data_IF_116167644678
#
_entry.id   IF_116167644678
#
_cell.length_a   1.000
_cell.length_b   1.000
_cell.length_c   1.000
_cell.angle_alpha   90.00
_cell.angle_beta   90.00
_cell.angle_gamma   90.00
#
_symmetry.space_group_name_H-M   'P 1'
#
loop_
_entity.id
_entity.type
_entity.pdbx_description
1 polymer ?
#
# COMPACT_ATOMS: atom_id res chain seq x y z
N UNK A 1 25.64 -18.64 23.05
CA UNK A 1 26.39 -17.91 21.64
C UNK A 1 25.57 -17.85 20.90
N UNK A 2 23.89 -17.56 20.58
CA UNK A 2 23.19 -17.48 19.46
C UNK A 2 22.88 -15.84 19.86
N UNK A 3 22.86 -15.25 21.06
CA UNK A 3 22.31 -14.36 21.22
C UNK A 3 23.57 -13.17 20.65
N UNK A 4 24.92 -13.10 20.73
CA UNK A 4 25.86 -12.17 20.07
C UNK A 4 25.86 -12.39 18.83
N UNK A 5 25.85 -13.65 18.34
CA UNK A 5 25.82 -13.51 16.66
C UNK A 5 24.68 -12.46 15.92
N UNK A 6 23.32 -12.50 16.60
CA UNK A 6 22.52 -12.42 16.14
C UNK A 6 22.63 -10.57 16.77
N UNK A 7 23.23 -10.16 17.74
CA UNK A 7 23.43 -9.06 17.77
C UNK A 7 24.62 -8.61 16.87
N UNK A 8 25.56 -9.23 16.64
CA UNK A 8 26.74 -9.17 14.92
C UNK A 8 25.91 -8.58 14.09
N UNK A 9 25.14 -9.78 13.86
CA UNK A 9 24.37 -9.31 12.37
C UNK A 9 23.24 -8.19 12.43
N UNK A 10 22.63 -7.45 12.86
CA UNK A 10 22.38 -6.42 13.22
C UNK A 10 23.19 -5.40 13.25
N UNK A 11 24.41 -5.39 14.10
CA UNK A 11 25.06 -4.44 14.14
C UNK A 11 26.11 -4.31 12.44
N UNK A 12 26.09 -5.47 11.66
CA UNK A 12 26.60 -5.80 9.66
C UNK A 12 25.49 -5.01 9.70
N UNK A 13 24.00 -4.97 9.67
CA UNK A 13 22.90 -4.23 8.77
C UNK A 13 23.08 -3.04 8.47
N UNK A 14 23.41 -2.33 10.19
CA UNK A 14 23.05 -1.00 10.43
C UNK A 14 24.54 -0.27 9.71
N UNK A 15 25.85 -1.18 9.72
CA UNK A 15 27.12 -1.03 8.97
C UNK A 15 26.91 -0.58 7.93
N UNK A 16 26.14 -1.66 7.22
CA UNK A 16 25.91 -1.79 5.39
C UNK A 16 24.93 -0.46 5.33
N UNK A 17 23.58 -0.63 6.00
CA UNK A 17 22.90 0.46 5.72
C UNK A 17 23.31 1.95 5.61
N UNK A 18 24.43 2.33 6.34
CA UNK A 18 25.31 3.52 6.54
C UNK A 18 25.93 3.35 5.73
N UNK A 19 26.99 2.81 5.13
CA UNK A 19 27.49 3.12 4.17
C UNK A 19 26.47 3.15 2.89
N UNK A 20 25.44 2.34 2.60
CA UNK A 20 24.82 2.44 1.36
C UNK A 20 24.56 3.94 1.39
N UNK A 21 24.20 4.45 2.11
CA UNK A 21 23.62 5.73 2.32
C UNK A 21 24.77 6.88 2.30
N UNK A 22 25.84 6.79 3.01
CA UNK A 22 27.08 7.52 2.83
C UNK A 22 27.51 7.67 1.20
N UNK A 23 27.29 6.60 0.70
CA UNK A 23 27.76 6.39 -1.09
C UNK A 23 26.67 7.17 -1.62
N UNK A 24 25.49 7.30 -1.63
CA UNK A 24 24.78 7.72 -2.25
C UNK A 24 24.81 9.53 -1.80
N UNK A 25 24.65 9.73 -0.59
CA UNK A 25 25.37 10.84 -0.15
C UNK A 25 26.50 12.13 -0.03
N UNK A 26 27.33 11.55 -0.51
CA UNK A 26 29.19 12.03 -0.32
C UNK A 26 29.40 11.46 -2.22
N UNK A 27 29.06 10.91 -2.51
CA UNK A 27 29.64 10.32 -4.08
C UNK A 27 29.31 11.58 -5.03
N UNK A 28 30.70 12.19 -5.62
CA UNK A 28 30.78 13.50 -6.68
C UNK A 28 31.44 12.49 -7.61
N UNK A 29 30.29 12.30 -8.37
CA UNK A 29 30.64 12.10 -10.01
C UNK A 29 30.18 11.37 -10.44
N UNK A 30 30.60 9.98 -10.66
CA UNK A 30 30.30 8.84 -11.96
C UNK A 30 28.51 8.45 -11.25
N UNK A 31 27.91 7.94 -12.53
CA UNK A 31 26.40 7.59 -12.18
C UNK A 31 26.12 6.42 -11.24
N UNK A 32 25.44 6.63 -10.12
CA UNK A 32 25.42 5.95 -8.40
C UNK A 32 24.81 4.65 -9.11
N UNK A 33 24.99 3.44 -8.52
CA UNK A 33 24.07 2.51 -9.13
C UNK A 33 23.03 2.65 -8.21
N UNK A 34 21.36 2.18 -8.91
CA UNK A 34 20.38 2.38 -8.37
C UNK A 34 20.27 0.46 -7.31
N UNK A 35 21.27 -0.16 -6.91
CA UNK A 35 21.76 -0.84 -5.81
C UNK A 35 21.52 -0.66 -4.75
N UNK A 36 22.38 0.44 -4.65
CA UNK A 36 22.75 1.17 -3.17
C UNK A 36 21.71 2.06 -2.72
N UNK A 37 20.24 2.09 -3.65
CA UNK A 37 19.16 2.60 -2.86
C UNK A 37 18.65 1.60 -2.20
N UNK A 38 18.16 0.43 -3.15
CA UNK A 38 17.72 -0.83 -2.23
C UNK A 38 18.17 -1.66 -1.30
N UNK A 39 19.37 -1.69 -1.00
CA UNK A 39 20.56 -2.26 -0.03
C UNK A 39 20.38 -0.98 1.40
N UNK A 40 20.30 0.27 1.22
CA UNK A 40 19.95 1.28 2.32
C UNK A 40 18.71 1.38 2.75
N UNK A 41 17.61 1.38 1.88
CA UNK A 41 16.26 1.10 2.00
C UNK A 41 15.46 -0.31 2.97
N UNK A 42 16.39 -1.04 2.48
CA UNK A 42 16.05 -2.59 2.78
C UNK A 42 16.89 -3.04 4.37
N UNK A 43 18.19 -2.21 4.49
CA UNK A 43 18.72 -2.34 6.08
C UNK A 43 17.91 -1.51 7.09
N UNK A 44 17.52 -0.29 6.74
CA UNK A 44 16.85 0.91 7.63
C UNK A 44 15.26 0.38 8.03
N UNK A 45 14.76 -0.31 6.68
CA UNK A 45 13.42 -0.85 7.19
C UNK A 45 13.47 -1.76 7.92
N UNK A 46 14.48 -2.86 7.75
CA UNK A 46 14.68 -3.73 8.77
C UNK A 46 14.88 -3.42 10.08
N UNK A 47 15.84 -2.63 10.40
CA UNK A 47 16.13 -2.02 11.82
C UNK A 47 15.17 -1.27 12.27
N UNK A 48 14.07 -0.35 11.71
CA UNK A 48 12.83 0.47 12.03
C UNK A 48 12.01 -0.55 12.32
N UNK A 49 12.08 -1.93 11.64
CA UNK A 49 10.99 -3.04 12.18
C UNK A 49 11.78 -3.42 12.91
N UNK A 50 12.71 -3.76 13.42
CA UNK A 50 13.27 -5.26 14.75
C UNK A 50 13.23 -4.21 15.84
N UNK A 51 13.85 -2.89 15.61
CA UNK A 51 14.01 -2.16 16.78
C UNK A 51 12.53 -1.31 17.12
N UNK A 52 12.60 -0.42 16.38
CA UNK A 52 11.66 0.41 16.59
C UNK A 52 10.35 0.03 16.78
N UNK A 53 9.24 -0.77 15.64
CA UNK A 53 8.28 -1.23 15.96
C UNK A 53 8.39 -2.06 17.21
N UNK A 54 8.96 -2.99 17.65
CA UNK A 54 9.52 -3.34 18.99
C UNK A 54 9.27 -2.71 20.13
N UNK A 55 9.87 -1.52 20.52
CA UNK A 55 9.36 -0.46 21.40
C UNK A 55 8.37 0.24 21.35
N UNK A 56 7.71 0.78 20.10
CA UNK A 56 6.46 0.55 20.29
C UNK A 56 5.71 -0.42 20.15
N UNK A 57 5.36 -1.50 19.82
CA UNK A 57 4.46 -2.19 20.27
C UNK A 57 4.70 -2.31 22.12
N UNK A 58 5.72 -2.98 22.23
CA UNK A 58 5.62 -3.89 23.98
C UNK A 58 6.07 -2.74 24.96
N UNK A 59 7.03 -1.20 24.73
CA UNK A 59 6.84 -0.10 25.46
C UNK A 59 5.55 0.99 25.55
N UNK A 60 5.50 1.53 23.99
CA UNK A 60 4.48 2.30 24.03
C UNK A 60 2.84 1.58 24.34
N UNK A 61 2.62 0.70 23.40
CA UNK A 61 1.23 0.49 23.33
C UNK A 61 0.94 -0.60 24.25
N UNK A 62 2.13 -1.35 24.86
CA UNK A 62 1.96 -2.41 25.22
C UNK A 62 0.48 -3.53 25.00
N UNK A 63 1.14 -4.13 23.70
CA UNK A 63 0.51 -5.14 23.31
C UNK A 63 0.08 -6.13 24.41
N UNK A 64 -0.93 -6.73 24.13
CA UNK A 64 -1.54 -7.84 25.10
C UNK A 64 -2.17 -9.18 23.82
N UNK A 65 -1.25 -10.32 24.26
CA UNK A 65 -1.70 -11.51 23.09
C UNK A 65 -2.64 -12.40 23.96
N UNK A 66 -2.57 -12.31 25.01
CA UNK A 66 -3.89 -12.75 26.18
C UNK A 66 -5.08 -12.31 25.18
N UNK A 67 -5.49 -10.78 24.89
CA UNK A 67 -6.89 -10.66 24.56
C UNK A 67 -7.54 -10.69 22.79
N UNK A 68 -8.66 -11.15 23.29
CA UNK A 68 -9.00 -11.30 22.10
C UNK A 68 -9.81 -10.27 20.94
N UNK A 69 -9.65 -10.05 19.72
CA UNK A 69 -10.31 -9.03 19.24
C UNK A 69 -11.38 -8.65 18.95
N UNK A 70 -11.88 -8.09 18.40
CA UNK A 70 -13.43 -7.89 18.55
C UNK A 70 -13.98 -8.11 17.72
N UNK A 71 -13.39 -9.02 16.35
CA UNK A 71 -13.47 -10.18 15.58
C UNK A 71 -14.01 -11.23 16.24
N UNK A 72 -13.47 -11.83 17.17
CA UNK A 72 -13.39 -12.89 17.47
C UNK A 72 -14.64 -12.77 19.57
N UNK A 73 -14.88 -11.82 19.49
CA UNK A 73 -15.85 -11.32 20.90
C UNK A 73 -17.06 -11.11 20.31
N UNK A 74 -17.16 -10.45 19.14
CA UNK A 74 -18.48 -10.30 18.73
C UNK A 74 -18.64 -10.92 17.46
N UNK A 75 -18.38 -11.92 17.25
CA UNK A 75 -18.79 -12.68 15.33
C UNK A 75 -20.26 -12.58 15.11
N UNK A 76 -20.69 -11.74 14.38
CA UNK A 76 -21.80 -11.58 14.29
C UNK A 76 -21.99 -12.45 12.37
N UNK A 77 -21.17 -13.02 11.65
CA UNK A 77 -21.04 -13.33 10.90
C UNK A 77 -21.03 -12.15 9.68
N UNK A 78 -21.59 -10.56 9.77
CA UNK A 78 -21.42 -9.89 8.80
C UNK A 78 -20.35 -8.86 9.21
N UNK A 79 -20.51 -7.94 9.77
CA UNK A 79 -19.53 -6.71 10.06
C UNK A 79 -18.46 -7.73 11.24
N UNK A 80 -18.47 -8.34 12.23
CA UNK A 80 -17.44 -8.79 13.09
C UNK A 80 -17.32 -9.98 12.48
N UNK A 81 -16.28 -10.55 11.74
CA UNK A 81 -15.80 -12.20 10.99
C UNK A 81 -14.49 -12.12 11.41
N UNK A 82 -14.18 -13.70 12.18
CA UNK A 82 -12.74 -13.64 12.16
C UNK A 82 -12.29 -14.12 11.24
N UNK A 83 -11.57 -13.42 10.79
CA UNK A 83 -10.31 -13.39 9.40
C UNK A 83 -9.03 -13.97 9.47
N UNK A 84 -8.48 -14.55 8.58
CA UNK A 84 -7.18 -15.15 8.87
C UNK A 84 -6.06 -13.87 8.46
N UNK A 85 -4.87 -14.06 9.98
CA UNK A 85 -3.72 -12.65 9.87
C UNK A 85 -3.58 -12.30 7.98
N UNK A 86 -3.21 -13.55 7.24
CA UNK A 86 -2.77 -13.07 6.21
C UNK A 86 -3.81 -12.44 5.11
N UNK A 87 -4.67 -12.89 5.20
CA UNK A 87 -5.79 -12.26 4.54
C UNK A 87 -6.28 -10.48 5.10
N UNK A 88 -5.81 -10.42 6.51
CA UNK A 88 -6.22 -9.08 6.66
C UNK A 88 -4.76 -8.42 6.50
N UNK A 89 -3.41 -8.51 6.29
CA UNK A 89 -2.55 -8.56 6.09
C UNK A 89 -2.75 -7.92 4.51
N UNK A 90 -3.20 -8.74 3.66
CA UNK A 90 -3.43 -8.15 2.31
C UNK A 90 -4.43 -7.15 1.87
N UNK A 91 -5.09 -7.45 2.71
CA UNK A 91 -6.65 -6.76 2.48
C UNK A 91 -6.06 -5.27 2.75
N UNK A 92 -5.53 -4.99 3.85
CA UNK A 92 -4.44 -3.65 4.14
C UNK A 92 -3.68 -3.06 3.40
N UNK A 93 -2.58 -4.01 3.00
CA UNK A 93 -1.71 -4.38 2.16
C UNK A 93 -2.29 -3.51 0.91
N UNK A 94 -3.04 -3.87 -0.02
CA UNK A 94 -3.67 -3.74 -1.09
C UNK A 94 -4.30 -2.08 -1.02
N UNK A 95 -5.26 -2.35 -0.05
CA UNK A 95 -6.12 -0.95 -0.32
C UNK A 95 -4.80 0.43 0.21
N UNK A 96 -3.88 0.09 0.85
CA UNK A 96 -3.20 1.38 0.68
C UNK A 96 -1.75 1.50 -0.54
N UNK A 97 -1.30 0.42 -1.00
CA UNK A 97 -0.47 0.02 -1.72
C UNK A 97 -1.61 0.20 -3.54
N UNK A 98 -1.46 1.80 -3.61
CA UNK A 98 -1.98 2.32 -4.77
C UNK A 98 -0.84 3.06 -5.40
N UNK A 99 -1.73 4.33 -6.63
CA UNK A 99 -0.67 4.67 -7.28
C UNK A 99 -0.10 5.68 -6.55
N UNK A 100 -0.43 5.91 -5.32
CA UNK A 100 0.27 7.35 -4.39
C UNK A 100 1.80 7.04 -4.61
N UNK A 101 2.24 6.27 -3.61
CA UNK A 101 3.37 5.87 -3.65
C UNK A 101 4.18 6.04 -4.63
N UNK A 102 3.44 5.66 -6.02
CA UNK A 102 4.98 5.71 -7.39
C UNK A 102 4.19 7.19 -7.43
N UNK A 103 3.42 7.90 -7.75
CA UNK A 103 2.97 9.35 -8.27
C UNK A 103 3.96 10.18 -7.56
N UNK A 104 3.84 10.12 -6.21
CA UNK A 104 4.43 10.95 -5.48
C UNK A 104 5.86 11.25 -5.41
N UNK A 105 6.61 9.93 -5.66
CA UNK A 105 7.92 9.93 -5.98
C UNK A 105 8.91 11.02 -7.14
N UNK A 106 7.92 10.21 -8.22
CA UNK A 106 7.67 10.72 -9.65
C UNK A 106 8.00 11.99 -9.81
N UNK A 107 6.92 12.95 -9.31
CA UNK A 107 6.76 13.99 -9.17
C UNK A 107 7.75 15.11 -7.72
N UNK A 108 8.20 14.30 -7.29
CA UNK A 108 9.06 14.62 -6.38
C UNK A 108 10.31 15.01 -6.55
N UNK A 109 10.77 13.55 -7.92
CA UNK A 109 11.93 13.93 -8.19
C UNK A 109 12.40 14.99 -8.57
N UNK A 110 11.85 15.83 -9.33
CA UNK A 110 12.37 17.16 -10.10
C UNK A 110 12.99 18.10 -8.87
N UNK A 111 12.91 17.87 -7.65
CA UNK A 111 13.81 18.42 -6.38
C UNK A 111 15.15 17.24 -6.59
N UNK A 112 15.47 16.50 -7.39
CA UNK A 112 15.88 15.06 -7.44
C UNK A 112 16.01 13.98 -6.41
N UNK A 113 16.65 12.73 -6.34
CA UNK A 113 16.44 11.57 -5.97
C UNK A 113 16.57 11.65 -4.03
N UNK A 114 18.14 12.88 -3.93
CA UNK A 114 18.59 12.66 -2.59
C UNK A 114 17.15 13.00 -1.66
N UNK A 115 16.61 14.33 -1.65
CA UNK A 115 15.63 14.72 -0.47
C UNK A 115 14.75 13.54 -0.80
N UNK A 116 13.65 13.15 -1.62
CA UNK A 116 12.61 12.50 -1.45
C UNK A 116 13.09 11.25 -1.31
N UNK A 117 14.54 10.66 -1.33
CA UNK A 117 14.40 8.76 -0.58
C UNK A 117 14.86 9.14 1.04
N UNK A 118 15.42 10.28 1.20
CA UNK A 118 15.48 10.68 3.04
C UNK A 118 14.29 10.17 3.15
N UNK A 119 13.39 11.28 2.53
CA UNK A 119 11.87 12.08 3.26
C UNK A 119 10.99 10.46 3.00
N UNK A 120 11.18 9.57 2.13
CA UNK A 120 10.63 7.87 2.14
C UNK A 120 11.35 7.52 3.03
N UNK A 121 12.51 7.46 3.70
CA UNK A 121 13.43 6.35 4.52
C UNK A 121 12.76 6.90 6.16
N UNK A 122 13.19 7.76 6.05
CA UNK A 122 12.97 8.85 7.71
C UNK A 122 11.55 8.96 8.01
N UNK A 123 10.45 9.30 6.89
CA UNK A 123 8.79 9.45 6.82
C UNK A 123 8.34 8.69 7.79
N UNK A 124 8.71 7.57 6.53
CA UNK A 124 8.23 6.25 6.87
C UNK A 124 8.38 5.20 8.17
N UNK A 125 9.41 5.45 8.63
CA UNK A 125 9.86 4.76 9.61
C UNK A 125 9.46 5.84 10.82
N UNK A 126 9.62 6.92 11.00
CA UNK A 126 9.12 7.49 12.03
C UNK A 126 7.87 8.06 12.00
N UNK A 127 7.66 8.32 11.21
CA UNK A 127 5.87 8.57 11.01
C UNK A 127 4.65 7.70 10.67
N UNK A 128 4.83 7.62 9.59
CA UNK A 128 3.50 7.20 8.99
C UNK A 128 3.28 5.30 9.47
N UNK A 129 4.45 4.40 9.63
CA UNK A 129 4.25 3.56 10.16
C UNK A 129 3.57 3.37 11.82
N UNK A 130 4.32 4.47 12.43
CA UNK A 130 3.86 4.27 14.04
C UNK A 130 2.31 5.38 13.94
N UNK A 131 2.38 6.38 12.99
CA UNK A 131 0.73 7.07 12.88
C UNK A 131 0.13 5.50 13.04
N UNK A 132 -0.31 5.11 11.64
CA UNK A 132 -1.20 3.67 11.47
C UNK A 132 -1.13 2.43 12.57
N UNK A 133 -0.16 2.56 13.06
CA UNK A 133 0.21 1.38 14.02
C UNK A 133 -0.62 1.65 15.34
N UNK A 134 -0.19 3.03 15.49
CA UNK A 134 -1.31 3.57 16.96
C UNK A 134 -2.55 3.82 16.32
N UNK A 135 -3.20 4.33 15.49
CA UNK A 135 -4.84 4.39 14.91
C UNK A 135 -5.15 2.82 15.23
N UNK A 136 -5.19 2.14 14.02
CA UNK A 136 -5.14 0.67 14.34
C UNK A 136 -5.15 -0.23 15.99
N UNK A 137 -4.23 0.44 16.83
CA UNK A 137 -4.44 -0.17 17.77
C UNK A 137 -5.39 0.35 18.41
N UNK A 138 -5.59 1.94 18.42
CA UNK A 138 -6.61 2.76 19.19
C UNK A 138 -8.26 2.16 18.60
N UNK A 139 -8.07 1.78 17.25
CA UNK A 139 -9.49 1.27 16.37
C UNK A 139 -10.09 -0.20 17.61
N UNK A 140 -8.97 -0.95 17.32
CA UNK A 140 -8.80 -2.57 18.20
C UNK A 140 -9.46 -2.14 19.57
N UNK A 141 -9.02 -1.48 20.14
CA UNK A 141 -9.50 -1.22 21.54
C UNK A 141 -10.62 -0.66 21.58
N UNK A 142 -11.30 0.09 20.54
CA UNK A 142 -12.64 0.49 20.59
C UNK A 142 -13.51 0.19 19.88
N UNK A 143 -13.31 -1.79 20.01
CA UNK A 143 -14.31 -2.42 19.42
C UNK A 143 -14.26 -2.25 18.03
N UNK A 144 -12.72 -1.80 17.11
CA UNK A 144 -12.93 -1.82 15.20
C UNK A 144 -13.88 -0.55 14.90
N UNK A 145 -14.13 0.40 15.90
CA UNK A 145 -14.54 1.93 15.37
C UNK A 145 -13.56 2.48 14.66
N UNK A 146 -14.13 2.94 13.25
CA UNK A 146 -13.71 4.10 12.22
C UNK A 146 -13.04 5.36 13.20
N UNK A 147 -12.38 5.99 12.36
CA UNK A 147 -11.34 7.30 12.98
C UNK A 147 -12.69 8.28 13.35
N UNK A 148 -13.97 8.43 12.68
CA UNK A 148 -14.93 9.43 12.68
C UNK A 148 -15.41 8.85 14.35
N UNK A 149 -15.77 7.84 14.14
CA UNK A 149 -16.47 7.38 15.47
C UNK A 149 -15.53 7.62 16.72
N UNK A 150 -14.29 7.21 16.46
CA UNK A 150 -13.75 7.63 17.70
C UNK A 150 -13.31 8.63 18.36
N UNK A 151 -13.48 9.85 17.22
CA UNK A 151 -13.46 11.17 17.68
C UNK A 151 -14.83 11.77 18.27
N UNK A 152 -16.00 10.95 17.80
CA UNK A 152 -17.41 11.33 18.63
C UNK A 152 -17.39 11.02 19.90
N UNK A 153 -16.79 10.01 20.43
CA UNK A 153 -16.42 9.08 21.69
C UNK A 153 -15.87 10.19 22.91
N UNK A 154 -14.41 10.86 22.11
CA UNK A 154 -13.40 11.50 23.01
C UNK A 154 -13.59 12.61 22.75
N UNK A 155 -14.41 13.40 22.13
CA UNK A 155 -14.50 14.58 21.82
C UNK A 155 -16.28 15.36 21.89
N UNK A 156 -16.81 14.47 21.30
CA UNK A 156 -18.50 15.08 21.74
C UNK A 156 -18.97 14.55 20.34
N UNK A 157 -20.89 14.92 20.67
CA UNK A 157 -21.20 14.47 19.11
C UNK A 157 -20.84 15.68 18.22
N UNK A 158 -20.43 16.85 18.61
CA UNK A 158 -20.97 18.41 17.51
C UNK A 158 -19.36 17.76 16.73
N UNK A 159 -18.23 17.94 17.36
CA UNK A 159 -16.87 17.73 16.79
C UNK A 159 -16.74 16.26 15.89
N UNK A 160 -17.29 15.50 16.70
CA UNK A 160 -17.79 14.49 16.08
C UNK A 160 -18.05 14.07 14.50
N UNK A 161 -19.04 14.78 14.57
CA UNK A 161 -20.10 14.85 13.43
C UNK A 161 -19.13 16.02 11.88
N UNK A 162 -18.69 16.85 12.71
CA UNK A 162 -17.76 18.17 12.03
C UNK A 162 -16.47 17.27 11.54
N UNK A 163 -15.79 16.42 12.65
CA UNK A 163 -14.63 15.72 12.15
C UNK A 163 -14.73 14.55 11.18
N UNK A 164 -16.11 13.90 11.23
CA UNK A 164 -16.70 12.36 10.24
C UNK A 164 -17.02 13.46 8.80
N UNK A 165 -17.72 14.58 8.96
CA UNK A 165 -17.91 15.20 7.10
C UNK A 165 -17.08 15.58 6.52
N UNK A 166 -15.41 16.27 7.25
CA UNK A 166 -14.25 16.01 6.50
C UNK A 166 -13.26 14.92 6.24
N UNK A 167 -13.79 13.82 7.27
CA UNK A 167 -12.73 12.56 6.83
C UNK A 167 -13.57 12.45 5.54
N UNK A 168 -14.73 12.28 5.07
CA UNK A 168 -15.54 11.71 3.96
C UNK A 168 -15.42 12.63 2.67
N UNK A 169 -15.08 14.22 3.26
CA UNK A 169 -14.47 15.10 1.84
C UNK A 169 -13.14 14.77 1.39
N UNK A 170 -12.34 14.13 2.32
CA UNK A 170 -11.57 13.67 2.26
C UNK A 170 -10.71 12.51 1.18
N UNK A 171 -11.72 11.42 1.86
CA UNK A 171 -12.10 10.10 1.17
C UNK A 171 -12.46 10.58 -0.01
N UNK A 172 -13.80 11.15 -0.21
CA UNK A 172 -14.21 11.50 -1.75
C UNK A 172 -13.26 12.16 -3.00
N UNK A 173 -12.11 13.09 -2.17
CA UNK A 173 -11.24 13.47 -2.87
C UNK A 173 -10.21 12.33 -3.46
N UNK A 174 -9.59 12.01 -2.05
CA UNK A 174 -8.85 10.80 -2.94
C UNK A 174 -9.76 9.51 -3.88
N UNK A 175 -10.90 9.24 -3.31
CA UNK A 175 -11.42 8.27 -4.16
C UNK A 175 -11.34 9.12 -5.95
N UNK A 176 -11.51 10.15 -5.84
CA UNK A 176 -11.90 10.49 -7.12
C UNK A 176 -10.32 10.76 -8.02
N UNK A 177 -9.37 10.90 -7.25
CA UNK A 177 -7.88 11.12 -7.90
C UNK A 177 -7.44 9.70 -8.24
N UNK A 178 -7.64 8.51 -7.13
CA UNK A 178 -7.46 7.33 -7.71
C UNK A 178 -7.73 6.65 -8.89
N UNK A 179 -9.35 7.47 -8.55
CA UNK A 179 -10.05 6.49 -9.79
C UNK A 179 -9.43 7.53 -11.13
N UNK A 180 -9.45 8.56 -11.19
CA UNK A 180 -8.89 9.36 -12.46
C UNK A 180 -7.72 8.52 -12.77
N UNK A 181 -6.66 7.66 -11.47
CA UNK A 181 -5.25 7.24 -12.36
C UNK A 181 -5.92 6.31 -12.78
N UNK A 182 -6.76 5.18 -12.69
CA UNK A 182 -6.96 4.13 -13.28
C UNK A 182 -7.92 3.86 -14.27
N UNK A 183 -8.92 4.98 -14.49
CA UNK A 183 -9.53 5.60 -15.79
C UNK A 183 -8.74 5.73 -16.98
N UNK A 184 -7.15 6.52 -16.33
CA UNK A 184 -6.10 7.16 -17.56
C UNK A 184 -5.83 5.68 -17.91
N UNK A 185 -5.30 5.01 -17.11
CA UNK A 185 -4.23 3.99 -17.00
C UNK A 185 -5.04 3.15 -17.90
N UNK A 186 -6.22 2.77 -17.98
CA UNK A 186 -6.86 1.30 -18.63
C UNK A 186 -7.85 2.05 -19.46
N UNK A 187 -7.91 3.41 -20.09
CA UNK A 187 -8.47 3.67 -21.44
C UNK A 187 -7.74 3.27 -22.45
N UNK A 188 -8.39 2.96 -23.49
CA UNK A 188 -7.29 2.34 -24.44
C UNK A 188 -6.64 0.95 -24.56
N UNK A 189 -6.51 0.18 -22.83
CA UNK A 189 -5.98 -0.87 -23.20
C UNK A 189 -6.76 -2.38 -22.64
N UNK A 190 -7.34 -2.83 -23.63
CA UNK A 190 -7.96 -3.77 -23.67
C UNK A 190 -7.29 -5.43 -22.49
N UNK A 191 -5.79 -5.23 -22.64
CA UNK A 191 -5.16 -6.32 -22.01
C UNK A 191 -5.47 -5.82 -20.31
N UNK A 192 -5.13 -4.56 -19.85
CA UNK A 192 -5.37 -4.13 -18.64
C UNK A 192 -6.56 -3.85 -18.01
N UNK A 193 -7.76 -3.62 -18.74
CA UNK A 193 -8.79 -3.53 -18.69
C UNK A 193 -9.94 -6.02 -18.14
N UNK A 194 -9.41 -5.82 -19.48
CA UNK A 194 -9.58 -7.74 -19.54
C UNK A 194 -8.95 -8.37 -18.28
N UNK A 195 -7.73 -8.20 -17.43
CA UNK A 195 -7.01 -8.51 -16.38
C UNK A 195 -8.07 -7.98 -15.13
N UNK A 196 -7.99 -6.98 -14.95
CA UNK A 196 -8.83 -6.12 -13.90
C UNK A 196 -9.84 -7.03 -13.57
N UNK A 197 -10.61 -6.90 -14.97
CA UNK A 197 -12.30 -7.67 -14.93
C UNK A 197 -12.50 -8.84 -14.39
N UNK A 198 -11.31 -9.94 -15.01
CA UNK A 198 -11.19 -11.23 -14.58
C UNK A 198 -10.87 -11.34 -12.79
N UNK A 199 -10.13 -10.31 -12.18
CA UNK A 199 -10.29 -10.30 -10.77
C UNK A 199 -11.33 -10.34 -9.86
N UNK A 200 -12.64 -10.26 -10.54
CA UNK A 200 -14.04 -9.99 -10.07
C UNK A 200 -14.74 -11.57 -9.52
N UNK A 201 -14.39 -12.20 -11.09
CA UNK A 201 -14.72 -13.45 -10.67
C UNK A 201 -13.94 -14.87 -10.31
N UNK A 202 -12.46 -14.33 -10.07
CA UNK A 202 -11.90 -14.87 -9.07
C UNK A 202 -11.49 -14.91 -7.82
N UNK A 203 -11.91 -13.52 -7.58
CA UNK A 203 -12.19 -13.36 -6.40
C UNK A 203 -13.52 -13.46 -5.59
N UNK A 204 -14.72 -13.26 -5.84
CA UNK A 204 -15.66 -14.23 -5.89
C UNK A 204 -15.46 -15.71 -5.33
N UNK A 205 -14.81 -16.82 -6.41
CA UNK A 205 -14.34 -18.01 -6.52
C UNK A 205 -13.63 -18.29 -4.94
N UNK A 206 -12.99 -17.15 -5.05
CA UNK A 206 -11.92 -17.46 -3.39
C UNK A 206 -12.90 -17.17 -2.28
N UNK A 207 -13.97 -15.84 -2.39
CA UNK A 207 -14.27 -15.78 -1.05
C UNK A 207 -15.22 -17.06 -0.85
N UNK A 208 -15.96 -17.62 -2.42
CA UNK A 208 -16.78 -18.31 -1.69
C UNK A 208 -16.41 -19.87 -1.35
N UNK A 209 -15.03 -20.08 -1.91
CA UNK A 209 -14.18 -21.48 -1.85
C UNK A 209 -13.89 -21.24 0.04
N UNK A 210 -13.65 -20.11 0.85
CA UNK A 210 -13.17 -19.66 1.86
C UNK A 210 -14.22 -20.04 2.62
N UNK A 211 -15.80 -19.40 2.27
CA UNK A 211 -16.91 -19.57 3.51
C UNK A 211 -17.46 -20.50 3.45
N UNK A 212 -17.20 -21.36 2.09
CA UNK A 212 -18.07 -22.95 2.10
C UNK A 212 -17.49 -24.11 1.76
N UNK A 213 -16.26 -23.85 1.07
CA UNK A 213 -16.13 -25.48 1.29
C UNK A 213 -14.80 -25.72 1.50
N UNK A 214 -13.79 -25.20 1.89
CA UNK A 214 -12.57 -25.65 2.92
C UNK A 214 -12.18 -24.04 3.67
N UNK A 215 -12.91 -23.93 4.66
CA UNK A 215 -12.65 -23.01 5.62
C UNK A 215 -11.15 -23.58 6.41
N UNK A 216 -10.29 -22.85 6.25
CA UNK A 216 -9.20 -22.34 7.09
C UNK A 216 -7.94 -22.95 6.14
N UNK A 217 -7.72 -23.49 4.52
CA UNK A 217 -7.03 -23.83 3.52
C UNK A 217 -6.45 -22.71 3.08
N UNK A 218 -6.46 -21.68 3.42
CA UNK A 218 -5.75 -20.29 3.21
C UNK A 218 -4.73 -20.85 1.57
N UNK A 219 -3.81 -21.35 1.62
CA UNK A 219 -2.51 -21.93 1.02
C UNK A 219 -3.62 -22.07 -0.30
N UNK A 220 -4.59 -23.47 -0.80
CA UNK A 220 -4.95 -23.98 -1.41
C UNK A 220 -5.70 -22.65 -2.33
N UNK A 221 -6.64 -21.92 -1.64
CA UNK A 221 -7.59 -20.78 -2.49
C UNK A 221 -6.03 -19.53 -2.92
N UNK A 222 -4.71 -19.70 -2.24
CA UNK A 222 -3.77 -18.44 -2.48
C UNK A 222 -3.59 -19.07 -3.72
N UNK A 223 -3.16 -20.53 -3.94
CA UNK A 223 -2.73 -21.03 -5.13
C UNK A 223 -3.44 -21.44 -6.23
N UNK A 224 -4.96 -21.63 -6.16
CA UNK A 224 -5.88 -21.44 -7.10
C UNK A 224 -6.39 -19.94 -7.44
N UNK A 225 -5.68 -19.12 -7.07
CA UNK A 225 -6.28 -17.76 -6.80
C UNK A 225 -4.78 -17.36 -7.64
N UNK A 226 -4.07 -17.51 -7.46
CA UNK A 226 -2.87 -17.05 -7.76
C UNK A 226 -2.51 -17.46 -9.71
N UNK A 227 -2.89 -18.85 -9.85
CA UNK A 227 -3.20 -19.66 -11.01
C UNK A 227 -3.83 -18.58 -11.82
N UNK A 228 -5.06 -18.88 -11.36
CA UNK A 228 -6.45 -18.39 -12.35
C UNK A 228 -5.40 -16.74 -12.59
N UNK A 229 -5.08 -15.94 -11.78
CA UNK A 229 -4.94 -14.60 -11.97
C UNK A 229 -3.46 -14.74 -12.95
N UNK A 230 -2.61 -15.56 -12.95
CA UNK A 230 -1.73 -15.57 -14.32
C UNK A 230 -1.97 -16.18 -15.38
N UNK A 231 -2.84 -16.94 -15.29
CA UNK A 231 -3.97 -17.51 -16.55
C UNK A 231 -4.73 -16.05 -17.16
N UNK A 232 -5.14 -15.52 -16.75
CA UNK A 232 -5.76 -14.37 -16.93
C UNK A 232 -5.04 -12.77 -17.62
N UNK A 233 -3.43 -12.82 -16.64
CA UNK A 233 -2.56 -11.78 -17.53
C UNK A 233 -2.27 -12.25 -18.87
N UNK A 234 -1.95 -13.65 -19.02
CA UNK A 234 -1.80 -14.33 -20.11
C UNK A 234 -2.47 -14.56 -21.15
N UNK A 235 -3.86 -14.89 -20.63
CA UNK A 235 -5.09 -14.68 -21.63
C UNK A 235 -5.54 -13.04 -22.09
N UNK A 236 -5.10 -12.56 -21.36
CA UNK A 236 -5.55 -10.74 -21.78
C UNK A 236 -4.52 -10.73 -22.62
N UNK A 237 -3.17 -11.51 -22.73
CA UNK A 237 -2.46 -10.93 -24.30
C UNK A 237 -3.21 -10.92 -25.52
N UNK A 238 -3.94 -12.30 -25.63
CA UNK A 238 -4.71 -13.05 -26.74
C UNK A 238 -5.75 -11.88 -27.11
N UNK A 239 -6.58 -11.73 -25.67
CA UNK A 239 -7.79 -10.56 -26.30
C UNK A 239 -6.96 -9.72 -26.56
N UNK A 240 -5.82 -9.05 -26.41
CA UNK A 240 -5.23 -7.62 -26.69
C UNK A 240 -4.66 -8.03 -28.65
N UNK A 241 -4.53 -9.10 -29.17
CA UNK A 241 -4.12 -9.45 -30.23
C UNK A 241 -5.24 -9.39 -31.19
N UNK A 242 -6.52 -10.08 -30.74
CA UNK A 242 -7.28 -10.25 -31.62
C UNK A 242 -8.19 -9.15 -31.75
N UNK A 243 -8.15 -8.79 -32.92
CA UNK A 243 -8.99 -7.12 -33.26
C UNK A 243 -10.69 -7.24 -32.72
N UNK A 244 -11.56 -8.48 -32.77
CA UNK A 244 -12.76 -8.24 -32.18
C UNK A 244 -12.72 -8.28 -30.53
N UNK A 245 -11.66 -9.28 -30.06
CA UNK A 245 -11.84 -9.30 -28.52
C UNK A 245 -11.31 -7.50 -28.18
N UNK A 246 -10.54 -7.50 -28.52
CA UNK A 246 -10.13 -6.18 -28.44
C UNK A 246 -10.65 -5.03 -28.45
N UNK A 247 -11.48 -4.76 -29.00
CA UNK A 247 -12.82 -3.86 -29.54
C UNK A 247 -13.90 -3.99 -28.27
N UNK A 248 -14.31 -4.93 -28.36
CA UNK A 248 -15.02 -5.59 -26.88
C UNK A 248 -14.33 -5.13 -25.40
N UNK A 249 -13.34 -5.22 -25.20
CA UNK A 249 -12.53 -5.10 -23.99
C UNK A 249 -11.89 -3.39 -23.72
N UNK A 250 -11.91 -2.84 -24.85
CA UNK A 250 -11.54 -0.94 -25.29
C UNK A 250 -12.58 -0.43 -25.01
N UNK A 251 -12.19 0.15 -23.63
CA UNK A 251 -13.55 1.45 -23.60
C UNK A 251 -12.52 2.61 -23.91
N UNK A 252 -13.51 3.73 -23.38
CA UNK A 252 -13.03 5.34 -23.35
C UNK A 252 -13.26 5.66 -21.98
N UNK A 253 -12.25 7.06 -21.66
CA UNK A 253 -12.16 6.83 -20.15
C UNK A 253 -13.23 7.36 -19.64
N UNK A 254 -14.44 8.10 -20.30
CA UNK A 254 -16.01 8.38 -20.03
C UNK A 254 -16.73 7.30 -19.56
N UNK A 255 -16.98 6.16 -20.31
CA UNK A 255 -17.51 4.88 -20.01
C UNK A 255 -16.93 4.38 -18.62
N UNK A 256 -15.37 4.43 -19.13
CA UNK A 256 -14.91 3.53 -17.58
C UNK A 256 -14.67 4.47 -16.63
N UNK A 257 -15.15 5.66 -16.23
CA UNK A 257 -15.79 6.30 -14.85
C UNK A 257 -16.50 5.53 -14.46
N UNK A 258 -17.98 5.70 -15.50
CA UNK A 258 -18.88 5.51 -14.90
C UNK A 258 -19.03 4.43 -14.65
N UNK A 259 -18.37 3.17 -14.91
CA UNK A 259 -18.62 1.58 -15.44
C UNK A 259 -17.39 1.58 -13.22
N UNK A 260 -16.33 2.21 -13.10
CA UNK A 260 -15.79 2.42 -11.50
C UNK A 260 -16.89 2.68 -10.73
N UNK A 261 -17.56 3.86 -11.25
CA UNK A 261 -18.16 4.48 -9.59
C UNK A 261 -19.74 3.18 -10.12
N UNK A 262 -20.25 2.50 -10.54
CA UNK A 262 -21.05 1.80 -10.54
C UNK A 262 -20.82 0.60 -9.79
N UNK A 263 -19.35 0.05 -10.10
CA UNK A 263 -18.54 -1.21 -9.41
C UNK A 263 -18.49 -0.70 -8.12
N UNK A 264 -18.03 0.39 -7.76
CA UNK A 264 -17.64 0.94 -5.93
C UNK A 264 -19.40 0.66 -5.60
N UNK A 265 -19.73 1.11 -5.73
CA UNK A 265 -21.36 1.41 -5.45
C UNK A 265 -21.53 -0.48 -5.30
N UNK A 266 -21.57 -1.01 -6.13
CA UNK A 266 -22.12 -2.18 -5.86
C UNK A 266 -21.01 -3.15 -4.93
N UNK A 267 -19.94 -3.00 -4.96
CA UNK A 267 -18.56 -3.19 -4.53
C UNK A 267 -19.10 -3.08 -2.62
N UNK A 268 -19.75 -1.57 -2.25
CA UNK A 268 -20.00 -1.24 -1.30
C UNK A 268 -21.07 -2.08 -0.53
N UNK A 269 -21.78 -2.28 -1.00
CA UNK A 269 -23.19 -2.79 -0.51
C UNK A 269 -22.76 -4.44 -0.05
N UNK A 270 -21.84 -5.62 -0.99
CA UNK A 270 -21.73 -6.45 -0.90
C UNK A 270 -20.61 -6.73 0.11
N UNK A 271 -20.66 -7.83 0.90
CA UNK A 271 -19.97 -8.54 2.11
C UNK A 271 -18.64 -8.36 1.89
N UNK A 272 -17.88 -7.75 2.76
CA UNK A 272 -16.16 -7.58 2.79
C UNK A 272 -15.62 -9.15 2.40
N UNK A 273 -16.22 -9.75 2.98
CA UNK A 273 -15.49 -11.28 2.80
C UNK A 273 -15.93 -11.78 1.53
N UNK A 274 -16.89 -11.41 0.97
CA UNK A 274 -17.61 -11.98 -0.49
C UNK A 274 -16.40 -11.76 -2.00
N UNK A 275 -16.41 -10.25 -1.72
CA UNK A 275 -15.55 -9.43 -2.70
C UNK A 275 -14.36 -8.25 -2.65
N UNK A 276 -14.70 -7.97 -1.25
CA UNK A 276 -13.28 -6.58 -1.20
C UNK A 276 -11.93 -7.70 -0.76
N UNK A 277 -12.21 -8.29 0.13
CA UNK A 277 -11.19 -8.86 1.28
C UNK A 277 -10.30 -10.29 0.32
N UNK A 278 -11.15 -10.97 -0.11
CA UNK A 278 -10.34 -11.98 -1.18
C UNK A 278 -10.01 -11.41 -2.30
N UNK A 279 -10.17 -10.15 -2.84
CA UNK A 279 -9.55 -9.35 -4.31
C UNK A 279 -8.87 -8.81 -3.93
N UNK A 280 -8.49 -8.01 -2.67
CA UNK A 280 -7.12 -7.51 -2.37
C UNK A 280 -6.58 -7.79 -2.06
N UNK A 281 -6.63 -9.62 -1.34
CA UNK A 281 -5.56 -10.56 -1.26
C UNK A 281 -5.04 -10.94 -2.58
N UNK A 282 -6.01 -10.74 -3.52
CA UNK A 282 -5.24 -11.65 -4.70
C UNK A 282 -4.29 -10.48 -5.37
N UNK A 283 -4.93 -9.07 -5.04
CA UNK A 283 -3.82 -8.34 -6.04
C UNK A 283 -2.84 -7.68 -5.25
N UNK A 284 -2.14 -8.26 -3.52
CA UNK A 284 -1.05 -8.29 -2.47
C UNK A 284 -0.25 -9.08 -3.53
N UNK A 285 -0.65 -10.36 -3.89
CA UNK A 285 -0.26 -11.28 -4.50
C UNK A 285 0.96 -10.65 -5.97
N UNK A 286 -0.06 -9.99 -6.80
CA UNK A 286 0.63 -8.92 -7.65
C UNK A 286 1.29 -8.24 -7.81
N UNK A 287 1.20 -7.18 -6.81
CA UNK A 287 1.77 -6.35 -6.18
C UNK A 287 2.92 -6.73 -5.34
N UNK A 288 3.33 -7.43 -4.49
CA UNK A 288 4.52 -7.77 -3.56
C UNK A 288 5.18 -8.77 -4.65
N UNK A 289 4.44 -9.23 -5.98
CA UNK A 289 5.26 -10.46 -6.76
C UNK A 289 5.91 -9.36 -7.55
N UNK A 290 5.50 -8.47 -8.14
CA UNK A 290 5.73 -7.64 -9.21
C UNK A 290 6.87 -6.52 -8.27
N UNK A 291 6.80 -6.13 -7.23
CA UNK A 291 8.20 -5.69 -6.63
C UNK A 291 9.09 -6.23 -6.47
N UNK A 292 8.91 -7.49 -6.06
CA UNK A 292 10.05 -8.87 -6.04
C UNK A 292 11.06 -9.05 -7.33
N UNK A 293 9.99 -9.17 -8.37
CA UNK A 293 10.66 -9.56 -9.54
C UNK A 293 11.47 -8.23 -9.81
N UNK A 294 11.26 -7.34 -9.75
CA UNK A 294 11.95 -5.62 -10.20
C UNK A 294 13.15 -5.67 -8.75
N UNK A 295 12.63 -5.68 -8.17
CA UNK A 295 14.49 -5.77 -6.69
C UNK A 295 15.25 -7.03 -6.84
N UNK A 296 14.60 -8.26 -7.75
CA UNK A 296 15.94 -8.84 -8.45
C UNK A 296 16.52 -8.22 -9.49
N UNK A 297 15.58 -7.84 -10.72
CA UNK A 297 16.06 -6.99 -11.96
C UNK A 297 16.94 -6.25 -11.27
N UNK A 298 16.98 -5.04 -10.44
CA UNK A 298 17.61 -4.56 -10.21
C UNK A 298 19.29 -4.71 -9.36
N UNK A 299 18.91 -6.00 -8.84
CA UNK A 299 20.06 -6.72 -8.30
C UNK A 299 20.96 -7.24 -9.17
N UNK A 300 20.54 -7.95 -10.20
CA UNK A 300 21.39 -8.31 -11.20
C UNK A 300 21.40 -7.22 -12.65
N UNK A 301 20.48 -6.21 -12.46
CA UNK A 301 21.16 -5.04 -14.32
C UNK A 301 21.82 -3.92 -13.57
N UNK A 302 21.77 -4.03 -12.48
CA UNK A 302 22.23 -3.14 -11.18
C UNK A 302 22.40 -1.75 -12.26
N UNK A 303 21.16 -1.22 -12.81
CA UNK A 303 21.36 0.25 -13.96
C UNK A 303 21.99 1.32 -12.90
N UNK A 304 22.34 2.59 -13.67
CA UNK A 304 22.92 3.79 -13.38
C UNK A 304 21.84 4.44 -12.77
N UNK A 305 21.81 5.83 -11.72
CA UNK A 305 20.61 6.13 -11.51
C UNK A 305 20.91 7.63 -12.37
N UNK A 306 19.82 7.63 -13.07
CA UNK A 306 19.91 8.97 -14.27
C UNK A 306 19.83 10.26 -13.86
N UNK A 307 19.09 10.16 -12.34
CA UNK A 307 18.40 11.20 -12.06
C UNK A 307 19.63 11.80 -10.97
N UNK A 308 19.55 13.35 -10.87
CA UNK A 308 20.88 13.91 -10.32
C UNK A 308 20.54 13.79 -8.82
N UNK A 309 21.27 14.10 -7.86
CA UNK A 309 21.14 13.99 -6.23
C UNK A 309 20.31 15.22 -5.99
N UNK A 310 20.23 16.17 -6.47
CA UNK A 310 19.76 17.59 -6.31
C UNK A 310 19.83 18.54 -7.71
N UNK A 311 18.95 18.81 -7.95
CA UNK A 311 18.11 19.27 -8.95
C UNK A 311 18.07 20.88 -8.62
N UNK A 312 18.15 21.95 -9.69
CA UNK A 312 18.21 23.31 -9.83
C UNK A 312 16.89 24.04 -8.67
N UNK A 313 16.17 22.87 -9.38
CA UNK A 313 14.46 23.17 -8.55
C UNK A 313 14.38 22.94 -7.17
N UNK A 314 15.12 22.56 -6.77
CA UNK A 314 15.09 22.81 -4.97
C UNK A 314 15.14 24.05 -4.58
N UNK A 315 15.09 24.98 -5.09
CA UNK A 315 14.51 26.34 -4.95
C UNK A 315 13.31 26.10 -4.92
N UNK A 316 12.85 25.63 -5.47
CA UNK A 316 10.94 25.77 -5.74
C UNK A 316 10.58 26.07 -6.92
N UNK A 317 11.10 26.51 -7.95
CA UNK A 317 10.90 26.76 -9.03
C UNK A 317 10.55 25.64 -10.40
N UNK A 318 10.14 24.61 -9.66
CA UNK A 318 10.24 23.27 -10.53
C UNK A 318 8.76 23.29 -11.57
N UNK A 319 9.08 22.34 -12.48
CA UNK A 319 7.80 22.97 -13.67
C UNK A 319 6.37 21.96 -12.96
N UNK A 320 6.92 21.08 -11.89
CA UNK A 320 5.83 20.21 -11.71
C UNK A 320 4.51 20.62 -10.63
N UNK A 321 5.61 21.08 -9.46
CA UNK A 321 4.78 21.92 -8.60
C UNK A 321 5.89 22.88 -7.97
N UNK A 322 4.76 24.40 -8.12
CA UNK A 322 5.96 25.60 -7.62
C UNK A 322 5.97 24.91 -5.80
N UNK A 323 7.06 25.21 -5.56
CA UNK A 323 7.25 25.25 -3.94
C UNK A 323 8.77 24.78 -3.30
N UNK A 324 9.35 25.17 -1.90
CA UNK A 324 10.22 24.72 -1.39
C UNK A 324 10.33 23.76 -1.13
N UNK A 325 11.15 22.71 -1.15
CA UNK A 325 11.34 21.10 -0.36
C UNK A 325 10.68 20.69 0.99
N UNK A 326 10.62 22.48 1.92
CA UNK A 326 9.94 22.34 2.67
C UNK A 326 8.69 23.33 2.29
N UNK A 327 7.12 23.01 2.92
CA UNK A 327 6.88 21.74 3.30
C UNK A 327 6.29 20.87 1.57
N UNK A 328 6.62 21.57 0.63
CA UNK A 328 5.73 20.49 -0.43
C UNK A 328 6.62 19.12 -0.92
N UNK A 329 7.54 18.96 -0.27
CA UNK A 329 8.03 18.31 -0.74
C UNK A 329 7.67 16.61 0.69
N UNK A 330 7.43 17.21 1.49
CA UNK A 330 7.00 16.31 2.87
C UNK A 330 5.15 15.63 1.88
N UNK A 331 4.28 17.37 1.63
CA UNK A 331 3.06 16.92 0.96
C UNK A 331 3.55 16.00 -0.15
N UNK A 332 3.71 16.05 -1.07
CA UNK A 332 4.09 15.32 -2.12
C UNK A 332 4.40 13.94 -2.02
N UNK A 333 5.15 13.86 -1.27
CA UNK A 333 5.36 12.03 -1.13
C UNK A 333 4.68 11.35 0.19
N UNK A 334 3.32 12.24 0.64
CA UNK A 334 3.09 11.47 1.82
C UNK A 334 1.95 10.49 1.75
N UNK A 335 1.73 9.88 0.51
CA UNK A 335 1.65 8.46 0.34
C UNK A 335 2.32 7.33 0.45
N UNK A 336 3.46 7.79 0.46
CA UNK A 336 4.56 6.60 0.66
C UNK A 336 5.64 7.10 2.39
N UNK A 337 5.13 7.75 3.23
CA UNK A 337 5.57 8.45 4.25
C UNK A 337 4.81 9.00 5.57
N UNK A 338 3.40 9.80 5.48
CA UNK A 338 3.32 10.21 5.94
C UNK A 338 1.47 10.43 5.75
N UNK A 339 0.31 10.22 5.28
CA UNK A 339 -0.64 9.70 4.48
C UNK A 339 -1.87 10.12 5.13
N UNK A 340 -1.77 9.06 6.47
CA UNK A 340 -3.16 9.22 7.23
C UNK A 340 -3.85 8.17 6.44
N UNK A 341 -4.52 8.07 5.11
CA UNK A 341 -5.20 7.20 4.83
C UNK A 341 -5.50 5.92 4.97
N UNK A 342 -3.93 5.37 5.28
CA UNK A 342 -3.94 3.64 6.05
C UNK A 342 -4.71 4.31 7.30
N UNK A 343 -4.44 5.04 7.89
CA UNK A 343 -4.95 5.04 9.63
C UNK A 343 -6.41 5.06 9.13
N UNK A 344 -7.54 5.51 7.95
CA UNK A 344 -8.83 5.53 8.11
C UNK A 344 -9.29 4.32 7.30
N UNK A 345 -8.58 3.43 6.73
CA UNK A 345 -8.55 2.28 6.02
C UNK A 345 -8.46 1.20 7.29
N UNK A 346 -7.17 1.00 8.37
CA UNK A 346 -7.16 0.09 9.56
C UNK A 346 -8.07 0.32 10.30
N UNK A 347 -8.59 1.60 10.61
CA UNK A 347 -9.72 1.98 11.42
C UNK A 347 -11.24 1.52 11.13
N UNK A 348 -11.50 0.42 11.62
CA UNK A 348 -12.77 -0.58 11.09
C UNK A 348 -12.53 -1.97 10.68
N UNK A 349 -11.32 -2.20 10.14
CA UNK A 349 -10.95 -3.44 9.63
C UNK A 349 -10.05 -4.28 10.74
N UNK A 350 -9.85 -5.08 11.49
CA UNK A 350 -8.90 -5.73 12.29
C UNK A 350 -9.23 -7.20 12.36
#
# INVERSE_FOLDING_TARGET
MQKSLVSLAWVFVAILGAICLGVLALHKGESINTLWLVVASACIYSIGYRFYSHFIAYRVLKLDDSRATPACVRNDGKDFVPTDKAITFGHHFAAIAGAGPLVGPILAAQMGYLPSILWILIGSVLGGCVHDFVVLFASIRRDGKSLGEMIKLEMGQFVGMIASLGILGIMLIIIAILAMVVVKALAHSPWGFFTIAMTIPIAILMGLYMRFFRPHKILEVSVIGFILLIIAIYAGKYVSLDPKLASIFTFEAGSLAWMIMGYGFVASILPVWFLLAPRDYLSTFLKIGVIGVLVVAIVFVAPPLQIPKITPFVDGSGPVFAGSVFPFLFITVACGTISGFHALISSGTT
#
